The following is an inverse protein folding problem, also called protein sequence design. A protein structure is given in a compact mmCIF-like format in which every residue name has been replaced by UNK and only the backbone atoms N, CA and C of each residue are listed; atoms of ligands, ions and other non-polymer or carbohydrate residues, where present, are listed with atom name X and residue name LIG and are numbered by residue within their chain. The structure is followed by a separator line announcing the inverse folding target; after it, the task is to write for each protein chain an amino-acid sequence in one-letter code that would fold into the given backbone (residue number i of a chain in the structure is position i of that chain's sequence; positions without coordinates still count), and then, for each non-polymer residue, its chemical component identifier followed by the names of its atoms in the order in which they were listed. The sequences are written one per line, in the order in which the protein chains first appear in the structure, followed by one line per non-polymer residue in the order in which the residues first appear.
data_IF_577273882348
#
_entry.id   IF_577273882348
#
_cell.length_a   1.000
_cell.length_b   1.000
_cell.length_c   1.000
_cell.angle_alpha   90.00
_cell.angle_beta   90.00
_cell.angle_gamma   90.00
#
_symmetry.space_group_name_H-M   'P 1'
#
loop_
_entity.id
_entity.type
_entity.pdbx_description
1 polymer ?
#
# COMPACT_ATOMS: atom_id res chain seq x y z
N UNK A 1 -7.07 -10.12 19.01
CA UNK A 1 -7.37 -10.17 17.60
C UNK A 1 -8.22 -8.78 17.29
N UNK A 2 -9.38 -8.31 18.01
CA UNK A 2 -9.80 -7.25 17.66
C UNK A 2 -8.92 -5.69 17.54
N UNK A 3 -7.85 -5.69 18.63
CA UNK A 3 -7.10 -4.27 18.49
C UNK A 3 -6.19 -4.34 17.67
N UNK A 4 -5.70 -5.43 16.81
CA UNK A 4 -5.46 -5.39 15.56
C UNK A 4 -6.05 -4.91 14.31
N UNK A 5 -7.39 -5.61 14.36
CA UNK A 5 -8.40 -5.27 13.37
C UNK A 5 -8.51 -3.78 13.13
N UNK A 6 -8.48 -3.41 14.29
CA UNK A 6 -8.65 -1.50 14.67
C UNK A 6 -7.56 -1.24 14.25
N UNK A 7 -6.45 -1.28 14.77
CA UNK A 7 -5.42 -0.85 14.64
C UNK A 7 -4.95 -0.46 12.88
N UNK A 8 -5.17 -1.62 12.20
CA UNK A 8 -5.12 -2.15 11.11
C UNK A 8 -6.02 -1.05 9.58
N UNK A 9 -7.15 -0.86 10.26
CA UNK A 9 -8.02 -0.11 9.41
C UNK A 9 -7.98 1.18 9.38
N UNK A 10 -7.86 1.40 10.55
CA UNK A 10 -6.99 2.77 10.76
C UNK A 10 -6.24 3.39 10.29
N UNK A 11 -4.81 2.66 9.86
CA UNK A 11 -3.92 2.45 9.33
C UNK A 11 -4.42 2.84 8.11
N UNK A 12 -4.95 1.67 7.23
CA UNK A 12 -5.74 1.59 5.83
C UNK A 12 -5.83 3.03 5.49
N UNK A 13 -7.26 3.41 6.54
CA UNK A 13 -7.35 4.76 6.09
C UNK A 13 -7.00 6.06 5.78
N UNK A 14 -6.08 6.53 6.72
CA UNK A 14 -4.76 7.06 7.21
C UNK A 14 -4.28 7.21 5.37
N UNK A 15 -3.42 6.02 5.51
CA UNK A 15 -2.79 5.62 3.62
C UNK A 15 -3.79 6.30 3.03
N UNK A 16 -4.90 5.73 2.88
CA UNK A 16 -6.08 6.16 1.77
C UNK A 16 -5.85 7.29 1.53
N UNK A 17 -6.20 8.33 2.95
CA UNK A 17 -6.58 9.54 3.12
C UNK A 17 -5.03 10.56 2.40
N UNK A 18 -3.87 10.10 2.75
CA UNK A 18 -2.49 10.55 2.77
C UNK A 18 -2.59 10.33 0.95
N UNK A 19 -2.60 9.46 0.30
CA UNK A 19 -2.43 9.38 -1.32
C UNK A 19 -3.60 10.03 -1.54
N UNK A 20 -4.64 10.24 -1.18
CA UNK A 20 -6.06 11.19 -1.98
C UNK A 20 -5.52 12.81 -1.94
N UNK A 21 -5.26 12.90 -0.71
CA UNK A 21 -4.34 14.55 -0.81
C UNK A 21 -3.40 14.66 -1.61
N UNK A 22 -2.37 14.22 -1.55
CA UNK A 22 -1.28 14.03 -2.24
C UNK A 22 -1.57 14.04 -3.39
N UNK A 23 -2.28 13.06 -4.27
CA UNK A 23 -2.94 12.92 -5.66
C UNK A 23 -3.32 14.50 -6.42
N UNK A 24 -4.31 14.95 -4.98
CA UNK A 24 -4.94 16.55 -5.27
C UNK A 24 -4.22 17.44 -5.54
N UNK A 25 -3.05 17.54 -4.59
CA UNK A 25 -1.61 18.67 -4.79
C UNK A 25 -0.93 18.55 -5.78
N UNK A 26 -0.33 17.03 -6.06
CA UNK A 26 0.90 16.81 -7.32
C UNK A 26 0.11 16.99 -8.49
N UNK A 27 -0.97 16.07 -8.09
CA UNK A 27 -1.38 15.27 -9.68
C UNK A 27 -0.86 14.12 -10.45
N UNK A 28 0.13 13.69 -9.30
CA UNK A 28 1.27 12.52 -9.96
C UNK A 28 1.05 11.37 -9.96
N UNK A 29 1.11 10.30 -10.53
CA UNK A 29 0.68 8.97 -10.85
C UNK A 29 0.79 7.76 -9.72
N UNK A 30 1.85 8.63 -9.21
CA UNK A 30 2.94 7.34 -7.96
C UNK A 30 2.05 7.94 -6.67
N UNK A 31 1.73 8.67 -6.38
CA UNK A 31 0.74 9.34 -5.15
C UNK A 31 -0.44 8.51 -5.26
N UNK A 32 -1.08 7.68 -6.20
CA UNK A 32 -2.47 6.55 -5.69
C UNK A 32 -1.75 5.45 -5.60
N UNK A 33 -0.42 5.00 -5.59
CA UNK A 33 0.22 3.64 -5.34
C UNK A 33 -0.06 3.45 -3.96
N UNK A 34 -0.08 4.19 -2.60
CA UNK A 34 -0.19 3.85 -1.45
C UNK A 34 -2.18 3.09 -1.47
N UNK A 35 -2.62 3.86 -1.91
CA UNK A 35 -4.26 3.56 -1.82
C UNK A 35 -4.55 2.22 -2.84
N UNK A 36 -3.75 1.94 -3.70
CA UNK A 36 -3.69 0.80 -4.31
C UNK A 36 -2.88 -0.72 -3.86
N UNK A 37 -2.16 -0.28 -2.68
CA UNK A 37 -1.97 -1.00 -1.84
C UNK A 37 -2.48 -1.34 -0.75
N UNK A 38 -3.30 -0.26 -0.09
CA UNK A 38 -4.35 -0.60 1.05
C UNK A 38 -5.25 -1.60 0.06
N UNK A 39 -5.66 -1.57 -0.86
CA UNK A 39 -6.45 -2.21 -1.73
C UNK A 39 -6.06 -3.80 -2.22
N UNK A 40 -5.05 -3.78 -2.44
CA UNK A 40 -4.55 -4.94 -2.75
C UNK A 40 -4.07 -5.77 -1.41
N UNK A 41 -3.48 -5.15 -0.48
CA UNK A 41 -3.40 -5.59 1.31
C UNK A 41 -5.31 -6.05 1.58
N UNK A 42 -5.83 -5.30 1.79
CA UNK A 42 -7.30 -6.14 1.77
C UNK A 42 -7.85 -7.17 1.18
N UNK A 43 -7.73 -7.49 -0.32
CA UNK A 43 -7.91 -8.47 -0.90
C UNK A 43 -7.10 -9.63 -0.88
N UNK A 44 -5.65 -9.45 -0.86
CA UNK A 44 -5.14 -10.66 -0.09
C UNK A 44 -5.44 -10.98 1.13
N UNK A 45 -6.33 -10.01 2.17
CA UNK A 45 -6.55 -10.61 3.44
C UNK A 45 -8.21 -11.49 3.75
N UNK A 46 -8.73 -11.12 2.44
CA UNK A 46 -10.00 -11.83 1.83
C UNK A 46 -9.63 -13.09 1.90
N UNK A 47 -8.68 -13.43 1.09
CA UNK A 47 -8.37 -14.94 0.86
C UNK A 47 -8.02 -15.84 2.25
N UNK A 48 -7.25 -15.20 3.16
CA UNK A 48 -7.00 -15.45 4.76
C UNK A 48 -8.25 -16.05 5.30
N UNK A 49 -9.46 -15.29 5.14
CA UNK A 49 -10.86 -15.07 5.95
C UNK A 49 -11.65 -15.86 5.10
N UNK A 50 -11.29 -16.11 3.78
CA UNK A 50 -12.56 -16.83 3.15
C UNK A 50 -12.23 -18.27 2.98
N UNK A 51 -11.20 -18.93 3.68
CA UNK A 51 -10.65 -20.26 3.91
C UNK A 51 -11.11 -21.38 2.96
N UNK A 52 -10.88 -21.34 1.84
CA UNK A 52 -10.98 -22.33 0.92
C UNK A 52 -10.04 -23.53 0.65
N UNK A 53 -10.91 -24.93 0.55
CA UNK A 53 -9.78 -25.55 0.63
C UNK A 53 -8.85 -26.15 -0.67
N UNK A 54 -8.09 -27.01 -0.21
CA UNK A 54 -6.77 -26.90 -1.54
C UNK A 54 -7.72 -27.28 -2.89
N UNK A 55 -7.35 -25.94 -3.92
CA UNK A 55 -7.73 -26.18 -5.36
C UNK A 55 -6.74 -27.11 -5.55
N UNK A 56 -6.54 -28.53 -6.65
CA UNK A 56 -6.02 -29.18 -7.26
C UNK A 56 -5.12 -30.04 -6.01
N UNK A 57 -5.11 -29.70 -4.53
CA UNK A 57 -4.22 -30.35 -3.94
C UNK A 57 -2.78 -29.74 -3.44
N UNK A 58 -2.86 -28.68 -4.25
CA UNK A 58 -1.43 -28.08 -3.98
C UNK A 58 -1.59 -26.29 -3.70
N UNK A 59 -2.99 -25.72 -4.48
CA UNK A 59 -2.91 -24.17 -3.74
C UNK A 59 -4.15 -24.05 -3.00
N UNK A 60 -3.87 -23.35 -1.78
CA UNK A 60 -5.07 -23.11 -0.77
C UNK A 60 -4.79 -21.73 -0.61
N UNK A 61 -5.95 -20.87 0.55
CA UNK A 61 -6.11 -19.65 0.89
C UNK A 61 -4.30 -19.40 1.35
N UNK A 62 -3.46 -20.21 1.92
CA UNK A 62 -2.78 -19.32 2.83
C UNK A 62 -1.49 -19.22 2.12
N UNK A 63 -1.21 -20.03 0.87
CA UNK A 63 -0.20 -19.74 -0.36
C UNK A 63 -0.45 -18.95 -1.33
N UNK A 64 -1.90 -18.74 -1.41
CA UNK A 64 -1.82 -17.50 -2.05
C UNK A 64 -1.50 -15.78 -1.05
N UNK A 65 -1.74 -16.02 -0.18
CA UNK A 65 -1.83 -15.40 0.98
C UNK A 65 0.15 -14.77 0.79
N UNK A 66 0.74 -15.71 1.57
CA UNK A 66 2.13 -15.65 1.22
C UNK A 66 2.77 -14.93 -0.68
N UNK A 67 2.15 -15.77 -1.19
CA UNK A 67 2.58 -15.12 -2.67
C UNK A 67 1.76 -13.75 -3.06
N UNK A 68 0.84 -13.54 -2.66
CA UNK A 68 -0.33 -11.92 -2.92
C UNK A 68 0.74 -11.14 -1.63
N UNK A 69 1.20 -11.15 -0.83
CA UNK A 69 2.27 -9.98 0.41
C UNK A 69 3.37 -9.79 -0.72
N UNK A 70 4.52 -10.74 -1.35
CA UNK A 70 5.47 -10.19 -1.97
C UNK A 70 5.25 -8.92 -2.79
N UNK A 71 3.96 -8.75 -4.02
CA UNK A 71 3.90 -7.58 -4.73
C UNK A 71 3.95 -6.25 -4.05
N UNK A 72 3.30 -6.13 -2.89
CA UNK A 72 3.03 -4.95 -2.06
C UNK A 72 4.19 -4.10 -1.68
N UNK A 73 5.43 -5.50 -1.10
CA UNK A 73 6.53 -4.67 -0.59
C UNK A 73 7.53 -3.98 -1.71
N UNK A 74 7.63 -4.29 -2.59
CA UNK A 74 8.06 -4.22 -3.91
C UNK A 74 7.78 -2.55 -4.51
N UNK A 75 6.25 -2.93 -4.50
CA UNK A 75 5.91 -1.25 -4.83
C UNK A 75 5.70 -0.13 -3.74
N UNK A 76 5.47 -0.70 -2.85
CA UNK A 76 6.05 0.18 -1.17
C UNK A 76 7.59 0.72 -1.13
N UNK A 77 8.07 -0.50 -1.33
CA UNK A 77 9.46 0.39 -1.46
C UNK A 77 9.85 1.12 -3.16
N UNK A 78 9.28 1.04 -4.14
CA UNK A 78 9.13 1.95 -5.05
C UNK A 78 8.36 3.25 -4.67
N UNK A 79 7.31 3.53 -3.96
CA UNK A 79 6.73 4.51 -3.56
C UNK A 79 7.62 5.46 -2.54
N UNK A 80 8.55 4.78 -1.88
CA UNK A 80 9.37 5.51 -0.82
C UNK A 80 10.09 6.38 -1.95
N UNK A 81 11.21 5.76 -2.77
CA UNK A 81 11.98 6.02 -3.40
C UNK A 81 11.43 8.05 -3.70
N UNK A 82 10.09 7.78 -4.67
CA UNK A 82 9.80 8.43 -5.32
C UNK A 82 9.20 9.72 -3.98
N UNK A 83 8.54 9.09 -3.73
CA UNK A 83 8.17 10.45 -2.45
C UNK A 83 9.60 10.84 -1.75
N UNK A 84 10.58 10.38 -1.19
CA UNK A 84 12.03 10.63 -1.25
C UNK A 84 12.72 12.16 -2.19
N UNK A 85 12.42 11.20 -3.39
CA UNK A 85 12.91 12.10 -4.66
C UNK A 85 11.82 13.85 -4.78
N UNK A 86 10.51 13.33 -4.25
CA UNK A 86 10.22 14.18 -4.46
C UNK A 86 10.55 15.43 -3.48
N UNK A 87 10.54 14.86 -2.15
CA UNK A 87 10.84 15.80 -0.98
C UNK A 87 12.01 16.54 -0.75
N UNK A 88 12.97 15.86 -1.14
CA UNK A 88 14.45 16.48 -1.68
C UNK A 88 14.51 17.71 -3.46
N UNK A 89 13.89 17.15 -4.18
CA UNK A 89 13.44 18.07 -5.30
C UNK A 89 12.56 19.41 -4.55
N UNK A 90 11.85 19.40 -3.97
CA UNK A 90 11.19 20.38 -3.40
C UNK A 90 12.09 21.40 -2.28
N UNK A 91 12.88 20.28 -1.43
CA UNK A 91 13.95 21.23 -0.45
C UNK A 91 14.59 22.21 -1.63
N UNK A 92 15.10 21.56 -2.58
CA UNK A 92 16.27 22.21 -3.11
C UNK A 92 15.16 23.75 -4.33
N UNK A 93 14.10 23.39 -4.45
CA UNK A 93 13.63 24.34 -5.24
C UNK A 93 13.62 25.72 -4.06
N UNK A 94 13.22 25.37 -2.93
CA UNK A 94 13.08 26.26 -1.63
C UNK A 94 14.33 27.17 -1.32
N UNK A 95 15.67 26.64 -1.37
CA UNK A 95 16.95 26.96 -1.09
C UNK A 95 16.97 28.12 -2.28
N UNK A 96 16.70 27.44 -3.81
CA UNK A 96 16.93 28.65 -4.75
C UNK A 96 16.39 29.44 -4.61
N UNK A 97 14.76 29.87 -3.77
CA UNK A 97 14.39 30.67 -3.99
C UNK A 97 13.90 31.82 -3.07
N UNK A 98 15.29 31.58 -1.74
CA UNK A 98 15.61 31.73 -0.37
C UNK A 98 16.59 33.10 -0.89
#
# INVERSE_FOLDING_TARGET
MTANLVVGMVHNLLWTYFSWTRWRETGQTWAIWPSMLVAWIMLVMSLELLDFPPLWGALDAHSLWHLGTIAPAVLWYNFMIMDSLDLAKQAKIKEIKA
#
